data_IF_250090667450
#
_entry.id   IF_250090667450
#
_cell.length_a   1.000
_cell.length_b   1.000
_cell.length_c   1.000
_cell.angle_alpha   90.00
_cell.angle_beta   90.00
_cell.angle_gamma   90.00
#
_symmetry.space_group_name_H-M   'P 1'
#
loop_
_entity.id
_entity.type
_entity.pdbx_description
1 polymer ?
#
# COMPACT_ATOMS: atom_id res chain seq x y z
N UNK A 1 -57.56 -61.03 36.05
CA UNK A 1 -57.56 -60.56 37.34
C UNK A 1 -56.29 -59.29 37.05
N UNK A 2 -56.10 -58.69 37.00
CA UNK A 2 -55.65 -57.63 38.09
C UNK A 2 -54.83 -58.42 39.26
N UNK A 3 -53.28 -57.44 38.93
CA UNK A 3 -53.25 -55.97 39.64
C UNK A 3 -52.80 -54.84 39.14
N UNK A 4 -52.61 -53.58 39.96
CA UNK A 4 -52.40 -52.62 39.86
C UNK A 4 -51.64 -51.72 40.09
N UNK A 5 -50.69 -50.76 39.92
CA UNK A 5 -50.53 -49.51 40.20
C UNK A 5 -49.07 -49.14 40.98
N UNK A 6 -47.94 -48.50 40.52
CA UNK A 6 -47.48 -47.58 41.16
C UNK A 6 -46.34 -47.46 41.69
N UNK A 7 -44.96 -46.46 41.18
CA UNK A 7 -44.59 -45.29 42.01
C UNK A 7 -43.36 -45.55 42.62
N UNK A 8 -42.21 -45.31 42.02
CA UNK A 8 -41.00 -44.72 42.85
C UNK A 8 -39.89 -44.70 42.39
N UNK A 9 -39.29 -43.83 42.01
CA UNK A 9 -38.98 -42.27 42.34
C UNK A 9 -37.55 -42.44 42.23
N UNK A 10 -36.36 -42.79 41.98
CA UNK A 10 -34.91 -42.39 42.18
C UNK A 10 -34.16 -42.80 40.58
N UNK A 11 -34.33 -42.52 39.81
CA UNK A 11 -32.78 -42.82 39.00
C UNK A 11 -31.73 -41.83 39.74
N UNK A 12 -31.24 -42.44 40.18
CA UNK A 12 -30.08 -41.74 41.03
C UNK A 12 -29.43 -41.08 39.94
N UNK A 13 -29.30 -39.78 39.60
CA UNK A 13 -28.27 -39.27 38.88
C UNK A 13 -26.93 -39.49 39.57
N UNK A 14 -26.50 -40.23 38.97
CA UNK A 14 -24.89 -40.17 38.98
C UNK A 14 -24.19 -38.99 38.64
N UNK A 15 -24.26 -37.78 38.71
CA UNK A 15 -24.10 -36.67 38.52
C UNK A 15 -22.72 -36.83 38.34
N UNK A 16 -21.71 -37.42 37.77
CA UNK A 16 -20.38 -37.20 37.86
C UNK A 16 -20.23 -35.73 37.56
N UNK A 17 -19.94 -35.15 38.35
CA UNK A 17 -19.40 -33.95 38.41
C UNK A 17 -17.74 -34.02 38.06
N UNK A 18 -17.97 -33.64 36.96
CA UNK A 18 -16.41 -33.41 36.05
C UNK A 18 -16.06 -32.25 37.44
N UNK A 19 -14.67 -32.41 37.68
CA UNK A 19 -14.17 -31.10 38.54
C UNK A 19 -13.88 -30.32 37.56
N UNK A 20 -14.59 -29.26 37.65
CA UNK A 20 -14.37 -28.14 36.44
C UNK A 20 -12.63 -27.63 37.00
N UNK A 21 -12.04 -27.55 35.91
CA UNK A 21 -10.94 -26.70 35.98
C UNK A 21 -11.83 -25.67 36.33
N UNK A 22 -10.70 -25.33 37.61
CA UNK A 22 -10.75 -24.08 37.47
C UNK A 22 -10.89 -23.04 36.69
N UNK A 23 -11.84 -21.98 36.37
CA UNK A 23 -11.68 -20.92 35.04
C UNK A 23 -10.08 -20.24 35.45
N UNK A 24 -8.89 -20.23 34.45
CA UNK A 24 -8.13 -19.68 35.24
C UNK A 24 -8.56 -18.28 35.24
N UNK A 25 -7.52 -17.37 36.21
CA UNK A 25 -8.40 -16.09 36.38
C UNK A 25 -7.90 -15.22 35.51
N UNK A 26 -8.74 -14.32 35.15
CA UNK A 26 -8.85 -13.57 33.60
C UNK A 26 -9.32 -11.91 34.45
N UNK A 27 -8.28 -11.73 35.21
CA UNK A 27 -8.28 -10.44 36.50
C UNK A 27 -8.86 -9.12 35.92
N UNK A 28 -8.31 -8.44 34.37
CA UNK A 28 -8.87 -7.40 34.11
C UNK A 28 -10.18 -7.92 32.66
N UNK A 29 -10.09 -9.09 32.37
CA UNK A 29 -11.05 -9.66 31.21
C UNK A 29 -11.07 -9.05 29.96
N UNK A 30 -10.01 -9.16 29.54
CA UNK A 30 -9.61 -8.99 28.38
C UNK A 30 -9.33 -9.98 27.09
N UNK A 31 -9.50 -11.63 27.79
CA UNK A 31 -9.77 -12.44 27.22
C UNK A 31 -8.39 -13.88 27.18
N UNK A 32 -7.50 -13.05 27.51
CA UNK A 32 -6.12 -13.65 28.34
C UNK A 32 -5.90 -13.69 29.96
N UNK A 33 -5.35 -14.82 30.13
CA UNK A 33 -5.55 -15.44 31.60
C UNK A 33 -4.68 -15.12 32.55
N UNK A 34 -4.40 -14.60 33.39
CA UNK A 34 -3.19 -14.08 34.21
C UNK A 34 -2.34 -15.05 34.27
N UNK A 35 -2.35 -16.67 33.95
CA UNK A 35 -0.56 -17.28 34.02
C UNK A 35 -0.65 -17.18 32.27
N UNK A 36 -1.33 -16.73 31.26
CA UNK A 36 -1.11 -16.56 30.00
C UNK A 36 0.11 -15.41 30.20
N UNK A 37 -0.95 -14.39 30.63
CA UNK A 37 -0.49 -12.78 30.61
C UNK A 37 1.11 -12.94 31.26
N UNK A 38 1.45 -13.81 32.52
CA UNK A 38 2.30 -13.89 33.23
C UNK A 38 3.55 -14.69 31.56
N UNK A 39 3.25 -15.32 30.81
CA UNK A 39 4.09 -15.78 29.39
C UNK A 39 4.30 -14.84 28.58
N UNK A 40 3.51 -13.71 28.25
CA UNK A 40 3.05 -12.55 27.31
C UNK A 40 3.94 -11.83 27.86
N UNK A 41 3.92 -11.41 29.33
CA UNK A 41 4.77 -10.37 29.42
C UNK A 41 3.80 -9.29 30.35
N UNK A 42 2.62 -9.32 29.53
CA UNK A 42 1.58 -8.90 30.22
C UNK A 42 1.34 -8.11 31.15
N UNK A 43 0.28 -7.13 31.16
CA UNK A 43 -0.05 -7.06 32.86
C UNK A 43 -0.85 -7.45 32.90
N UNK A 44 -1.46 -8.29 34.10
CA UNK A 44 -2.58 -8.72 34.92
C UNK A 44 -3.91 -8.20 35.09
N UNK A 45 -3.55 -6.59 35.26
CA UNK A 45 -4.62 -5.73 35.57
C UNK A 45 -5.18 -4.55 34.27
N UNK A 46 -3.86 -5.01 33.27
CA UNK A 46 -4.45 -3.61 32.13
C UNK A 46 -5.07 -4.71 31.17
N UNK A 47 -6.42 -4.25 30.26
CA UNK A 47 -6.58 -4.97 29.32
C UNK A 47 -5.34 -4.85 28.03
N UNK A 48 -4.79 -3.89 27.87
CA UNK A 48 -4.06 -3.63 26.90
C UNK A 48 -2.76 -2.71 27.41
N UNK A 49 -1.84 -3.60 27.59
CA UNK A 49 -0.45 -3.58 28.42
C UNK A 49 0.61 -2.33 27.43
N UNK A 50 0.70 -2.01 26.25
CA UNK A 50 1.46 -1.35 25.72
C UNK A 50 0.92 0.31 25.19
N UNK A 51 -0.55 0.17 25.20
CA UNK A 51 -1.68 1.24 25.00
C UNK A 51 -1.91 1.64 23.78
N UNK A 52 -1.54 0.85 22.53
CA UNK A 52 -2.05 0.63 21.29
C UNK A 52 -3.57 1.08 20.82
N UNK A 53 -4.38 0.56 21.93
CA UNK A 53 -5.79 -0.16 22.01
C UNK A 53 -6.18 -1.36 21.71
N UNK A 54 -4.97 -2.43 21.26
CA UNK A 54 -5.82 -2.79 21.02
C UNK A 54 -6.00 -4.05 22.41
N UNK A 55 -5.77 -5.04 22.62
CA UNK A 55 -6.40 -5.51 24.17
C UNK A 55 -5.10 -6.90 23.92
N UNK A 56 -4.48 -7.58 25.03
CA UNK A 56 -3.24 -8.42 25.42
C UNK A 56 -4.10 -9.60 24.19
N UNK A 57 -5.38 -10.01 25.16
CA UNK A 57 -5.60 -11.15 24.13
C UNK A 57 -6.23 -11.48 23.52
N UNK A 58 -6.65 -10.12 22.24
CA UNK A 58 -6.74 -10.26 21.16
C UNK A 58 -5.29 -10.34 20.04
N UNK A 59 -4.73 -9.32 20.71
CA UNK A 59 -2.99 -9.62 19.82
C UNK A 59 -2.76 -10.87 19.82
N UNK A 60 -2.69 -11.54 21.17
CA UNK A 60 -2.31 -12.92 21.12
C UNK A 60 -2.94 -14.05 20.34
N UNK A 61 -4.30 -13.68 20.51
CA UNK A 61 -5.47 -14.78 19.67
C UNK A 61 -5.79 -14.51 18.36
N UNK A 62 -6.17 -13.46 18.22
CA UNK A 62 -6.81 -12.79 16.88
C UNK A 62 -5.67 -12.21 16.04
N UNK A 63 -5.22 -11.49 16.13
CA UNK A 63 -3.83 -10.65 15.64
C UNK A 63 -2.53 -11.73 15.38
N UNK A 64 -2.01 -12.26 16.19
CA UNK A 64 -0.89 -12.45 16.72
C UNK A 64 0.45 -11.83 16.83
N UNK A 65 0.29 -10.59 17.22
CA UNK A 65 1.06 -9.56 17.32
C UNK A 65 1.78 -9.65 18.60
N UNK A 66 2.96 -8.73 19.33
CA UNK A 66 3.32 -8.70 20.09
C UNK A 66 2.24 -7.56 21.28
N UNK A 67 1.93 -8.24 22.24
CA UNK A 67 1.02 -7.17 23.00
C UNK A 67 1.47 -6.32 24.28
N UNK A 68 3.28 -6.50 24.18
CA UNK A 68 3.90 -5.39 24.92
C UNK A 68 4.55 -4.38 23.84
N UNK A 69 4.57 -4.27 22.51
CA UNK A 69 5.21 -3.46 21.71
C UNK A 69 3.91 -2.97 20.71
N UNK A 70 3.37 -1.61 21.00
CA UNK A 70 2.62 -0.94 19.95
C UNK A 70 2.88 -0.93 18.49
N UNK A 71 3.63 -1.19 18.02
CA UNK A 71 4.35 -1.25 16.90
C UNK A 71 5.30 -2.27 16.60
N UNK A 72 4.87 -3.28 16.22
CA UNK A 72 5.35 -4.66 16.19
C UNK A 72 6.81 -4.89 14.89
N UNK A 73 6.43 -4.10 14.20
CA UNK A 73 7.71 -4.04 12.75
C UNK A 73 8.46 -2.57 12.77
N UNK A 74 8.40 -1.58 13.63
CA UNK A 74 8.81 -0.44 13.75
C UNK A 74 8.50 0.59 12.81
N UNK A 75 7.68 0.53 12.03
CA UNK A 75 7.79 1.72 10.73
C UNK A 75 7.35 2.94 11.20
N UNK A 76 6.66 2.96 12.69
CA UNK A 76 5.79 4.58 13.28
C UNK A 76 4.26 4.26 12.63
N UNK A 77 4.15 3.37 12.73
CA UNK A 77 2.32 3.03 12.51
C UNK A 77 2.06 2.09 14.09
N UNK A 78 0.96 2.19 15.18
CA UNK A 78 0.43 1.23 15.98
C UNK A 78 -0.02 -0.06 15.33
N UNK A 79 -0.30 -1.29 15.45
CA UNK A 79 -0.58 -2.80 15.43
C UNK A 79 -2.12 -2.07 14.91
N UNK A 80 -2.69 -1.64 15.82
CA UNK A 80 -4.35 -1.13 15.67
C UNK A 80 -4.29 -0.33 14.13
N UNK A 81 -3.55 0.48 14.10
CA UNK A 81 -3.85 1.52 12.99
C UNK A 81 -3.72 0.77 11.98
N UNK A 82 -2.48 0.12 11.94
CA UNK A 82 -2.60 -0.73 10.41
C UNK A 82 -3.47 -1.80 10.51
N UNK A 83 -4.44 -2.49 10.79
CA UNK A 83 -5.29 -3.27 11.53
C UNK A 83 -6.95 -2.32 10.71
N UNK A 84 -6.85 -2.02 11.59
CA UNK A 84 -8.14 -0.91 11.33
C UNK A 84 -8.66 -0.18 10.33
N UNK A 85 -7.16 0.74 9.94
CA UNK A 85 -7.40 2.28 9.16
C UNK A 85 -6.67 1.80 8.24
N UNK A 86 -5.51 1.26 8.21
CA UNK A 86 -4.25 0.60 6.95
C UNK A 86 -4.55 -0.01 5.75
N UNK A 87 -4.99 -1.12 6.39
CA UNK A 87 -5.66 -2.38 6.14
C UNK A 87 -3.85 -3.07 5.86
N UNK A 88 -3.11 -2.86 6.74
CA UNK A 88 -1.26 -3.08 6.44
C UNK A 88 -1.00 -4.53 7.12
N UNK A 89 0.08 -4.95 7.35
CA UNK A 89 0.55 -6.32 8.44
C UNK A 89 1.49 -5.50 9.27
N UNK A 90 0.83 -5.90 10.17
CA UNK A 90 1.96 -5.07 11.70
C UNK A 90 3.23 -5.83 11.62
N UNK A 91 3.35 -7.07 11.05
CA UNK A 91 4.17 -7.77 11.60
C UNK A 91 5.55 -7.35 10.02
N UNK A 92 5.23 -6.42 9.75
CA UNK A 92 5.99 -6.36 8.23
C UNK A 92 6.21 -4.56 7.42
N UNK A 93 6.77 -3.49 7.79
CA UNK A 93 7.39 -2.47 8.03
C UNK A 93 7.01 -1.66 5.99
N UNK A 94 7.41 -2.90 5.41
CA UNK A 94 6.72 -2.61 4.17
C UNK A 94 6.02 -3.48 3.48
N UNK A 95 4.58 -3.45 3.80
CA UNK A 95 3.76 -4.31 3.36
C UNK A 95 3.32 -4.94 1.86
N UNK A 96 3.57 -4.01 1.23
CA UNK A 96 3.89 -4.28 -0.27
C UNK A 96 5.02 -4.37 -1.33
N UNK A 97 5.82 -4.30 -0.45
CA UNK A 97 7.51 -4.57 -0.64
C UNK A 97 8.10 -3.67 -1.50
N UNK A 98 7.62 -2.58 -1.72
CA UNK A 98 8.49 -1.59 -3.04
C UNK A 98 9.31 -1.20 -2.46
N UNK A 99 9.96 -1.03 -1.23
CA UNK A 99 10.76 -0.44 -0.94
C UNK A 99 10.77 1.11 0.37
N UNK A 100 9.53 1.48 0.22
CA UNK A 100 8.96 2.65 1.32
C UNK A 100 7.81 1.46 2.29
N UNK A 101 8.61 2.26 3.83
CA UNK A 101 7.84 1.86 4.66
C UNK A 101 6.41 2.27 5.27
N UNK A 102 5.18 1.33 5.28
CA UNK A 102 3.64 1.82 5.60
C UNK A 102 3.71 3.13 5.97
N UNK A 103 4.10 3.55 7.46
CA UNK A 103 4.23 4.70 8.19
C UNK A 103 4.76 5.90 7.22
N UNK A 104 6.17 5.61 6.47
CA UNK A 104 6.39 6.39 5.44
C UNK A 104 5.38 6.63 4.46
N UNK A 105 4.12 6.12 4.04
CA UNK A 105 3.25 5.98 3.18
C UNK A 105 2.69 7.19 3.66
N UNK A 106 2.29 7.34 4.87
CA UNK A 106 0.98 8.16 5.24
C UNK A 106 1.07 9.72 4.98
N UNK A 107 2.88 9.97 5.18
CA UNK A 107 3.19 11.03 5.00
C UNK A 107 3.21 11.40 3.12
N UNK A 108 3.61 10.53 2.01
CA UNK A 108 3.16 10.59 0.95
C UNK A 108 2.25 10.20 -0.33
N UNK A 109 0.76 10.71 0.80
CA UNK A 109 -0.93 9.73 0.23
C UNK A 109 -0.60 8.56 -0.82
N UNK A 110 0.22 8.19 -0.65
CA UNK A 110 0.44 6.50 -1.15
C UNK A 110 -0.44 5.96 -0.99
N UNK A 111 -0.48 4.68 -1.55
CA UNK A 111 -1.29 3.16 -0.93
C UNK A 111 -0.08 1.93 -0.57
N UNK A 112 -0.14 1.96 1.05
CA UNK A 112 0.98 0.90 1.47
C UNK A 112 0.94 -0.45 1.13
N UNK A 113 -0.39 -0.64 0.65
CA UNK A 113 -0.90 -2.11 0.08
C UNK A 113 -0.42 -2.37 -1.62
N UNK A 114 -0.25 -1.14 -2.34
CA UNK A 114 -0.16 -1.48 -3.96
C UNK A 114 1.31 -0.99 -3.72
N UNK A 115 2.37 -1.32 -4.81
CA UNK A 115 3.49 -1.27 -4.83
C UNK A 115 3.88 -0.19 -6.08
N UNK A 116 2.47 0.33 -6.87
CA UNK A 116 1.99 1.60 -7.79
C UNK A 116 1.13 2.27 -8.14
N UNK A 117 0.78 3.24 -7.24
CA UNK A 117 -0.28 3.73 -6.58
C UNK A 117 -1.31 4.22 -7.75
N UNK A 118 -0.21 4.77 -8.55
CA UNK A 118 -1.10 5.50 -9.79
C UNK A 118 -1.00 4.05 -10.90
N UNK A 119 -0.42 3.27 -11.02
CA UNK A 119 -0.40 2.13 -11.85
C UNK A 119 0.09 2.81 -13.26
N UNK A 120 1.33 3.34 -13.32
CA UNK A 120 1.98 4.07 -14.34
C UNK A 120 3.14 2.96 -14.73
N UNK A 121 3.47 1.76 -13.72
CA UNK A 121 4.58 0.67 -14.00
C UNK A 121 5.63 1.39 -13.42
N UNK A 122 6.45 2.20 -12.94
CA UNK A 122 6.68 2.72 -11.40
C UNK A 122 6.85 2.40 -10.22
N UNK A 123 7.75 2.00 -9.37
CA UNK A 123 7.07 1.66 -7.75
C UNK A 123 6.79 3.32 -7.04
N UNK A 124 6.21 3.45 -6.14
CA UNK A 124 5.92 4.59 -5.45
C UNK A 124 7.76 5.06 -4.99
N UNK A 125 8.03 4.29 -4.06
CA UNK A 125 9.84 4.38 -3.89
C UNK A 125 10.42 4.75 -4.90
N UNK A 126 10.42 4.21 -6.16
CA UNK A 126 11.30 4.33 -7.69
C UNK A 126 10.78 5.91 -8.25
N UNK A 127 9.42 6.20 -7.61
CA UNK A 127 9.35 7.68 -8.62
C UNK A 127 10.08 8.32 -7.56
N UNK A 128 9.90 8.61 -6.31
CA UNK A 128 10.34 9.25 -5.09
C UNK A 128 11.99 9.57 -5.48
N UNK A 129 12.46 8.03 -5.96
CA UNK A 129 13.79 8.16 -6.13
C UNK A 129 14.12 9.18 -7.87
N UNK A 130 13.65 9.03 -8.40
CA UNK A 130 13.40 9.93 -10.05
C UNK A 130 13.01 11.14 -10.05
N UNK A 131 12.84 11.55 -8.56
CA UNK A 131 11.75 12.68 -8.64
C UNK A 131 10.37 13.52 -9.38
N UNK A 132 9.80 11.96 -9.33
CA UNK A 132 8.07 12.19 -10.57
C UNK A 132 7.47 11.80 -8.97
N UNK A 133 6.30 11.87 -9.10
CA UNK A 133 4.89 11.81 -7.72
C UNK A 133 4.40 10.43 -8.33
N UNK A 134 4.11 9.57 -7.21
CA UNK A 134 3.75 8.45 -7.42
C UNK A 134 2.45 8.59 -7.10
N UNK A 135 1.81 9.45 -7.07
CA UNK A 135 0.10 9.56 -7.26
C UNK A 135 -0.35 10.09 -8.92
N UNK A 136 0.42 10.12 -9.78
CA UNK A 136 0.25 10.66 -10.94
C UNK A 136 1.29 10.25 -12.16
N UNK A 137 0.72 9.21 -13.17
CA UNK A 137 1.56 8.34 -13.89
C UNK A 137 1.99 9.33 -14.97
N UNK A 138 1.85 10.27 -15.02
CA UNK A 138 2.30 11.49 -15.74
C UNK A 138 2.57 13.05 -14.92
N UNK A 139 3.97 13.31 -14.50
CA UNK A 139 4.26 13.97 -13.71
C UNK A 139 4.53 15.30 -14.15
N UNK A 140 4.71 15.55 -15.34
CA UNK A 140 4.78 17.55 -16.25
C UNK A 140 3.47 17.22 -16.93
N UNK A 141 2.27 16.40 -16.74
CA UNK A 141 1.14 16.84 -17.52
C UNK A 141 1.30 16.55 -18.91
N UNK A 142 2.08 16.26 -19.89
CA UNK A 142 2.58 16.51 -21.04
C UNK A 142 2.13 15.49 -22.24
N UNK A 143 1.26 14.51 -21.58
CA UNK A 143 0.69 13.13 -22.36
C UNK A 143 1.62 12.09 -22.36
N UNK A 144 2.72 12.33 -21.79
CA UNK A 144 3.41 10.52 -21.69
C UNK A 144 3.05 10.26 -19.93
N UNK A 145 3.40 8.92 -20.32
CA UNK A 145 3.90 8.35 -18.72
C UNK A 145 5.37 7.99 -18.42
N UNK A 146 5.50 8.78 -16.71
CA UNK A 146 6.89 8.78 -16.23
C UNK A 146 7.54 7.35 -16.86
N UNK A 147 7.06 6.49 -16.61
CA UNK A 147 7.25 4.93 -17.38
C UNK A 147 7.94 4.61 -18.40
N UNK A 148 7.31 5.52 -18.91
CA UNK A 148 7.27 5.37 -20.63
C UNK A 148 8.25 6.07 -21.07
N UNK A 149 8.39 7.21 -20.73
CA UNK A 149 9.62 8.16 -20.93
C UNK A 149 10.87 8.04 -20.56
N UNK A 150 11.36 7.02 -19.34
CA UNK A 150 12.17 6.38 -19.05
C UNK A 150 12.51 5.59 -20.59
N UNK A 151 11.48 4.67 -20.75
CA UNK A 151 12.04 3.80 -21.98
C UNK A 151 12.11 4.31 -23.40
N UNK A 152 11.83 5.99 -23.30
CA UNK A 152 12.42 7.14 -24.69
C UNK A 152 13.56 8.06 -24.33
N UNK A 153 13.74 7.68 -23.14
CA UNK A 153 15.25 8.32 -22.61
C UNK A 153 14.81 10.04 -22.67
N UNK A 154 13.34 10.26 -22.05
CA UNK A 154 13.48 11.59 -21.81
C UNK A 154 13.50 12.10 -20.41
N UNK A 155 12.97 13.09 -19.86
CA UNK A 155 12.82 13.29 -18.55
C UNK A 155 11.76 13.68 -18.29
N UNK A 156 11.23 13.05 -17.30
CA UNK A 156 9.54 12.51 -16.79
C UNK A 156 9.09 13.98 -16.04
N UNK A 157 10.10 15.00 -15.66
CA UNK A 157 9.48 15.99 -14.48
C UNK A 157 9.49 17.47 -15.61
N UNK A 158 9.85 17.18 -16.77
CA UNK A 158 10.14 18.40 -17.74
C UNK A 158 9.24 18.23 -18.66
N UNK A 159 8.12 19.16 -19.39
CA UNK A 159 7.27 18.49 -20.40
C UNK A 159 7.51 18.85 -22.10
N UNK A 160 9.12 19.27 -21.99
CA UNK A 160 9.56 19.63 -22.91
C UNK A 160 11.53 19.15 -23.10
N UNK A 161 11.66 18.15 -23.32
CA UNK A 161 12.82 17.11 -22.89
C UNK A 161 14.04 18.51 -23.25
N UNK A 162 14.02 18.51 -24.32
CA UNK A 162 14.99 19.29 -25.24
C UNK A 162 14.99 20.66 -25.45
N UNK A 163 14.19 21.23 -24.94
CA UNK A 163 13.64 22.93 -24.97
C UNK A 163 13.44 23.20 -26.20
N UNK A 164 12.92 22.72 -27.28
CA UNK A 164 12.82 23.28 -28.40
C UNK A 164 11.45 23.47 -28.97
N UNK A 165 10.51 23.91 -27.55
CA UNK A 165 9.15 24.65 -27.63
C UNK A 165 7.67 23.25 -27.86
N UNK A 166 8.76 22.20 -28.23
CA UNK A 166 7.26 20.90 -28.54
C UNK A 166 7.49 20.41 -27.16
N UNK A 167 6.19 20.31 -26.76
CA UNK A 167 6.09 18.63 -25.90
C UNK A 167 6.48 17.68 -26.21
N UNK A 168 7.11 16.80 -25.59
CA UNK A 168 7.82 15.39 -25.69
C UNK A 168 6.43 14.52 -26.10
N UNK A 169 5.34 14.55 -25.26
CA UNK A 169 4.01 14.07 -25.85
C UNK A 169 3.27 14.30 -26.95
N UNK A 170 3.47 15.61 -27.23
CA UNK A 170 3.32 16.18 -28.94
C UNK A 170 4.02 15.20 -30.02
N UNK A 171 5.48 15.13 -29.95
CA UNK A 171 6.64 14.70 -30.42
C UNK A 171 5.95 13.41 -30.55
N UNK A 172 6.36 12.72 -29.36
CA UNK A 172 6.10 10.86 -28.85
C UNK A 172 4.55 10.76 -30.13
N UNK A 173 3.59 11.40 -30.33
CA UNK A 173 2.71 11.52 -31.01
C UNK A 173 2.77 11.38 -32.33
N UNK A 174 3.32 12.83 -32.94
CA UNK A 174 3.75 12.82 -34.23
C UNK A 174 4.73 12.19 -34.90
N UNK A 175 5.53 10.85 -34.35
CA UNK A 175 6.68 10.32 -34.51
C UNK A 175 7.92 11.21 -34.77
N UNK A 176 8.18 12.65 -34.10
CA UNK A 176 9.38 13.03 -34.11
C UNK A 176 10.16 13.36 -32.71
N UNK A 177 11.35 13.30 -32.53
CA UNK A 177 12.11 13.14 -31.77
C UNK A 177 12.39 14.17 -30.57
N UNK A 178 11.90 13.84 -29.44
CA UNK A 178 11.83 14.76 -28.22
C UNK A 178 12.88 14.72 -27.62
N UNK A 179 14.24 14.07 -28.25
CA UNK A 179 15.27 14.94 -27.79
C UNK A 179 16.52 15.16 -28.73
N UNK A 180 15.89 15.76 -29.47
CA UNK A 180 16.67 16.20 -30.92
C UNK A 180 16.07 17.82 -30.92
N UNK A 181 16.36 19.10 -30.02
CA UNK A 181 16.16 20.16 -29.74
C UNK A 181 16.12 21.13 -31.32
N UNK A 182 15.98 20.30 -32.44
CA UNK A 182 16.30 20.74 -34.06
C UNK A 182 15.17 19.74 -35.05
N UNK A 183 14.22 19.32 -34.10
CA UNK A 183 13.06 18.51 -34.77
C UNK A 183 11.97 20.02 -34.58
N UNK A 184 11.09 20.18 -34.91
CA UNK A 184 10.53 19.60 -36.03
C UNK A 184 11.25 20.79 -37.01
N UNK A 185 12.10 21.88 -36.72
CA UNK A 185 12.89 22.79 -37.83
C UNK A 185 13.66 22.50 -39.04
N UNK A 186 13.95 21.14 -38.88
CA UNK A 186 14.37 20.36 -39.94
C UNK A 186 13.25 20.02 -40.80
N UNK A 187 12.17 19.82 -40.30
CA UNK A 187 11.30 19.55 -41.63
C UNK A 187 10.38 20.32 -41.83
N UNK A 188 10.28 21.79 -41.29
CA UNK A 188 9.94 22.99 -41.65
C UNK A 188 10.81 23.28 -42.33
N UNK A 189 12.45 23.39 -42.59
CA UNK A 189 13.05 23.95 -43.56
C UNK A 189 13.49 23.05 -45.08
N UNK A 190 13.05 21.64 -44.26
CA UNK A 190 12.99 20.52 -45.61
C UNK A 190 11.92 21.11 -46.77
N UNK A 191 10.46 21.60 -46.00
CA UNK A 191 9.20 21.73 -46.67
C UNK A 191 9.37 22.92 -46.94
N UNK A 192 9.75 24.02 -46.47
CA UNK A 192 9.80 25.58 -47.19
C UNK A 192 10.88 25.60 -47.98
N UNK A 193 11.86 24.83 -48.06
CA UNK A 193 12.85 25.17 -49.15
C UNK A 193 12.76 23.77 -50.69
N UNK A 194 11.35 22.76 -50.20
CA UNK A 194 10.70 22.28 -51.73
C UNK A 194 9.74 23.12 -51.83
N UNK A 195 9.00 24.36 -51.02
CA UNK A 195 8.33 25.26 -51.46
C UNK A 195 8.71 26.20 -52.28
N UNK A 196 9.72 26.83 -51.96
CA UNK A 196 11.15 27.77 -52.84
C UNK A 196 11.42 27.18 -53.63
N UNK A 197 11.75 26.33 -54.37
CA UNK A 197 12.29 25.62 -55.16
C UNK A 197 11.56 25.49 -56.44
N UNK A 198 10.56 25.52 -56.29
CA UNK A 198 8.99 24.74 -56.68
C UNK A 198 8.59 26.34 -57.17
N UNK A 199 8.96 27.31 -56.90
CA UNK A 199 8.93 28.56 -57.20
C UNK A 199 8.90 29.45 -58.92
N UNK A 200 10.08 28.65 -59.10
CA UNK A 200 11.40 28.86 -59.95
C UNK A 200 11.71 28.38 -60.97
N UNK A 201 10.54 27.33 -61.37
CA UNK A 201 10.79 26.87 -62.57
C UNK A 201 9.97 26.52 -63.94
N UNK A 202 8.73 28.03 -63.33
CA UNK A 202 7.25 27.89 -64.61
C UNK A 202 7.11 29.41 -64.98
N UNK A 203 8.81 29.93 -65.91
CA UNK A 203 9.17 31.04 -66.11
C UNK A 203 9.78 30.91 -67.56
N UNK A 204 9.74 30.22 -68.33
CA UNK A 204 10.40 30.05 -69.98
C UNK A 204 8.79 29.50 -70.46
N UNK A 205 8.19 29.57 -71.55
CA UNK A 205 8.08 31.17 -72.86
C UNK A 205 6.78 30.80 -73.16
#
# INVERSE_FOLDING_TARGET
MIDRISALGMCLLVLLAVPGTAMATDSDGDGLNDESEHDYQTNPNERDTDGDGLSDGREVHEFHTNPVEADDDGDELTDRAELERHGTDPGLADTDNDGLLDGHEMALPTDPSERDTDVDRLTDQRELSLGTNPTTGDTDDDGVRDARELTLNLDPTASDTDGDVFRDGTEVALPFDATDRFTPWGFLLAGALLLLAGTKYWRRE
#
